data_IF_044394776113
#
_entry.id   IF_044394776113
#
_cell.length_a   1.000
_cell.length_b   1.000
_cell.length_c   1.000
_cell.angle_alpha   90.00
_cell.angle_beta   90.00
_cell.angle_gamma   90.00
#
_symmetry.space_group_name_H-M   'P 1'
#
loop_
_entity.id
_entity.type
_entity.pdbx_description
1 polymer ?
#
# COMPACT_ATOMS: atom_id res chain seq x y z
N UNK A 1 -18.16 -18.28 -13.97
CA UNK A 1 -18.07 -17.37 -13.14
C UNK A 1 -17.07 -17.33 -11.71
N UNK A 2 -17.28 -18.62 -11.33
CA UNK A 2 -16.15 -19.07 -10.55
C UNK A 2 -14.84 -18.45 -10.72
N UNK A 3 -14.40 -18.69 -11.59
CA UNK A 3 -12.51 -18.09 -11.98
C UNK A 3 -12.61 -16.20 -11.93
N UNK A 4 -14.14 -15.77 -12.19
CA UNK A 4 -13.70 -13.94 -11.79
C UNK A 4 -13.97 -13.75 -10.35
N UNK A 5 -14.58 -14.82 -10.04
CA UNK A 5 -15.09 -14.39 -8.57
C UNK A 5 -13.95 -14.70 -7.55
N UNK A 6 -12.93 -16.19 -8.01
CA UNK A 6 -11.63 -15.91 -7.67
C UNK A 6 -10.51 -15.23 -7.78
N UNK A 7 -10.68 -14.60 -9.12
CA UNK A 7 -9.65 -13.50 -9.22
C UNK A 7 -10.07 -12.09 -8.31
N UNK A 8 -10.99 -11.68 -8.11
CA UNK A 8 -11.63 -10.43 -7.64
C UNK A 8 -11.52 -10.64 -5.93
N UNK A 9 -11.73 -11.85 -5.72
CA UNK A 9 -11.06 -12.75 -4.42
C UNK A 9 -9.65 -12.54 -4.01
N UNK A 10 -8.83 -12.30 -5.18
CA UNK A 10 -7.34 -12.22 -4.92
C UNK A 10 -6.68 -11.42 -3.81
N UNK A 11 -5.86 -11.61 -2.96
CA UNK A 11 -5.67 -10.93 -1.63
C UNK A 11 -4.49 -9.51 -2.92
N UNK A 12 -3.81 -10.42 -3.90
CA UNK A 12 -2.60 -9.39 -4.65
C UNK A 12 -3.53 -8.05 -5.34
N UNK A 13 -4.95 -8.35 -5.75
CA UNK A 13 -5.61 -7.79 -6.67
C UNK A 13 -5.80 -5.94 -5.36
N UNK A 14 -6.65 -6.60 -4.50
CA UNK A 14 -6.73 -5.86 -3.40
C UNK A 14 -5.13 -4.54 -2.95
N UNK A 15 -4.16 -5.63 -2.70
CA UNK A 15 -2.97 -4.99 -2.71
C UNK A 15 -2.53 -3.90 -3.26
N UNK A 16 -2.64 -4.33 -4.93
CA UNK A 16 -2.79 -3.87 -6.25
C UNK A 16 -3.45 -2.53 -6.28
N UNK A 17 -4.66 -2.58 -6.06
CA UNK A 17 -5.56 -1.53 -5.95
C UNK A 17 -5.52 -0.74 -4.72
N UNK A 18 -4.78 -0.65 -3.88
CA UNK A 18 -4.52 -0.53 -2.89
C UNK A 18 -3.08 0.52 -3.39
N UNK A 19 -2.36 0.37 -4.22
CA UNK A 19 -1.08 0.53 -4.38
C UNK A 19 -1.64 2.23 -5.66
N UNK A 20 -2.41 1.62 -6.25
CA UNK A 20 -3.65 2.45 -7.07
C UNK A 20 -4.32 4.03 -6.18
N UNK A 21 -5.21 3.54 -5.29
CA UNK A 21 -5.36 4.54 -4.49
C UNK A 21 -4.39 5.31 -3.96
N UNK A 22 -3.30 4.50 -3.37
CA UNK A 22 -2.29 5.52 -2.60
C UNK A 22 -1.42 6.49 -4.07
N UNK A 23 -1.39 5.76 -4.87
CA UNK A 23 -0.88 6.98 -5.75
C UNK A 23 -1.48 8.19 -6.36
N UNK A 24 -2.55 8.01 -6.62
CA UNK A 24 -3.97 8.49 -6.95
C UNK A 24 -4.11 9.78 -5.89
N UNK A 25 -4.42 9.62 -4.42
CA UNK A 25 -4.31 10.05 -3.16
C UNK A 25 -2.75 10.90 -3.04
N UNK A 26 -1.64 10.43 -3.25
CA UNK A 26 -0.50 11.20 -3.00
C UNK A 26 -0.35 12.34 -4.28
N UNK A 27 -1.09 12.67 -5.07
CA UNK A 27 -1.35 13.41 -5.99
C UNK A 27 -1.48 14.93 -5.01
N UNK A 28 -2.55 15.16 -4.44
CA UNK A 28 -2.92 16.14 -3.25
C UNK A 28 -1.78 16.34 -2.82
N UNK A 29 -0.69 15.78 -2.06
CA UNK A 29 -0.04 16.11 -0.96
C UNK A 29 1.14 17.55 -1.90
N UNK A 30 1.04 17.64 -3.18
CA UNK A 30 2.00 18.73 -3.94
C UNK A 30 1.05 20.60 -3.75
N UNK A 31 0.13 20.22 -2.70
CA UNK A 31 0.18 21.73 -2.36
C UNK A 31 0.85 22.30 -1.23
N UNK A 32 1.64 23.45 -1.59
CA UNK A 32 1.92 24.29 -0.67
C UNK A 32 1.97 24.54 0.41
N UNK A 33 0.49 23.82 0.89
CA UNK A 33 0.65 24.68 2.02
C UNK A 33 0.74 23.40 3.34
N UNK A 34 2.03 23.47 3.99
CA UNK A 34 2.77 23.00 4.63
C UNK A 34 2.11 22.39 6.44
N UNK A 35 1.62 24.12 6.87
CA UNK A 35 0.70 24.05 8.11
C UNK A 35 -0.99 23.56 8.11
N UNK A 36 -1.23 22.95 6.82
CA UNK A 36 -2.60 22.42 7.27
C UNK A 36 -2.50 21.21 6.71
N UNK A 37 -1.32 21.18 5.85
CA UNK A 37 -0.86 19.25 5.93
C UNK A 37 -0.65 18.99 7.25
N UNK A 38 0.15 19.36 8.29
CA UNK A 38 0.69 19.34 9.41
C UNK A 38 -0.73 18.63 9.88
N UNK A 39 -1.65 19.50 10.54
CA UNK A 39 -2.94 19.41 10.94
C UNK A 39 -3.67 18.49 10.01
N UNK A 40 -3.63 17.91 9.21
CA UNK A 40 -4.34 16.96 8.32
C UNK A 40 -3.73 15.83 9.41
N UNK A 41 -2.49 15.67 8.96
CA UNK A 41 -1.72 14.15 9.01
C UNK A 41 -2.29 13.73 10.68
N UNK A 42 -2.77 14.73 11.70
CA UNK A 42 -2.96 14.94 13.13
C UNK A 42 -4.68 14.41 13.13
N UNK A 43 -5.29 14.10 11.90
CA UNK A 43 -7.08 14.30 11.72
C UNK A 43 -6.73 12.21 11.17
N UNK A 44 -5.74 12.09 10.92
CA UNK A 44 -5.36 10.64 10.62
C UNK A 44 -5.92 9.28 11.78
N UNK A 45 -5.77 10.04 13.21
CA UNK A 45 -6.33 9.37 14.51
C UNK A 45 -7.98 9.28 13.70
N UNK A 46 -8.94 10.08 13.05
CA UNK A 46 -10.25 10.35 13.14
C UNK A 46 -10.10 9.44 12.23
N UNK A 47 -9.74 9.31 10.80
CA UNK A 47 -9.69 8.41 9.60
C UNK A 47 -9.79 6.78 9.99
N UNK A 48 -8.40 6.44 11.12
CA UNK A 48 -8.37 5.55 11.65
C UNK A 48 -9.42 4.87 12.30
N UNK A 49 -9.93 5.54 13.28
CA UNK A 49 -11.06 5.16 14.16
C UNK A 49 -12.76 4.95 12.92
N UNK A 50 -12.56 5.81 12.17
CA UNK A 50 -14.09 5.96 11.29
C UNK A 50 -13.75 4.56 10.36
N UNK A 51 -12.66 3.82 9.95
CA UNK A 51 -12.33 2.78 9.46
C UNK A 51 -12.31 1.41 10.49
N UNK A 52 -12.81 1.32 11.42
CA UNK A 52 -13.09 0.75 12.37
C UNK A 52 -14.74 0.47 12.81
N UNK A 53 -15.25 1.47 12.71
CA UNK A 53 -16.61 1.74 12.63
C UNK A 53 -17.40 1.41 11.00
N UNK A 54 -16.77 1.99 10.05
CA UNK A 54 -17.37 1.87 8.90
C UNK A 54 -16.67 0.83 7.78
N UNK A 55 -17.51 0.10 7.48
CA UNK A 55 -17.20 -0.57 5.90
C UNK A 55 -16.21 -0.04 5.52
N UNK A 56 -14.76 -0.28 4.50
CA UNK A 56 -13.92 0.32 4.11
C UNK A 56 -14.27 1.20 2.74
N UNK A 57 -15.58 0.63 2.19
CA UNK A 57 -16.13 1.33 0.99
C UNK A 57 -16.73 2.74 1.42
N UNK A 58 -17.03 2.93 2.74
CA UNK A 58 -17.74 3.83 3.49
C UNK A 58 -16.69 4.90 3.77
N UNK A 59 -15.65 4.46 4.47
CA UNK A 59 -14.44 5.12 4.68
C UNK A 59 -13.87 6.04 3.63
N UNK A 60 -13.71 5.57 2.13
CA UNK A 60 -13.64 5.45 0.69
C UNK A 60 -14.01 6.64 0.19
N UNK A 61 -15.72 6.71 0.64
CA UNK A 61 -16.92 7.70 0.02
C UNK A 61 -16.31 8.97 1.04
N UNK A 62 -16.40 8.82 1.94
CA UNK A 62 -15.69 10.15 3.05
C UNK A 62 -14.64 10.79 2.46
N UNK A 63 -13.80 10.04 2.29
CA UNK A 63 -12.83 10.33 1.79
C UNK A 63 -13.02 11.46 0.22
N UNK A 64 -13.30 11.01 -0.72
CA UNK A 64 -13.85 11.00 -2.20
C UNK A 64 -15.01 12.52 -1.87
N UNK A 65 -15.73 12.58 -0.76
CA UNK A 65 -16.92 13.62 -0.33
C UNK A 65 -15.69 14.72 -0.45
N UNK A 66 -14.93 14.82 0.92
CA UNK A 66 -14.15 15.43 0.91
C UNK A 66 -12.93 16.13 0.10
N UNK A 67 -12.62 15.02 -0.42
CA UNK A 67 -11.95 15.56 -1.89
C UNK A 67 -12.49 16.39 -2.97
N UNK A 68 -13.63 15.79 -3.00
CA UNK A 68 -14.43 16.92 -3.78
C UNK A 68 -15.15 18.45 -3.46
N UNK A 69 -15.22 18.58 -2.19
CA UNK A 69 -15.97 19.61 -1.32
C UNK A 69 -14.81 20.59 -1.45
N UNK A 70 -13.74 20.21 -0.99
CA UNK A 70 -12.63 20.83 -0.74
C UNK A 70 -11.75 21.48 -1.73
N UNK A 71 -11.01 20.56 -2.79
CA UNK A 71 -10.61 20.70 -3.91
C UNK A 71 -11.42 21.44 -5.25
N UNK A 72 -12.81 20.96 -5.23
CA UNK A 72 -13.53 21.17 -6.24
C UNK A 72 -14.19 22.79 -6.18
N UNK A 73 -14.08 23.32 -4.91
CA UNK A 73 -14.68 24.62 -4.69
C UNK A 73 -13.21 25.12 -4.89
N UNK A 74 -12.05 25.32 -4.53
CA UNK A 74 -10.99 25.72 -4.85
C UNK A 74 -10.69 25.93 -6.51
N UNK A 75 -11.19 24.73 -7.54
CA UNK A 75 -11.05 24.78 -8.68
C UNK A 75 -12.32 25.49 -9.12
N UNK A 76 -13.31 26.10 -8.50
CA UNK A 76 -14.63 26.59 -8.63
C UNK A 76 -14.32 28.28 -8.65
N UNK A 77 -13.27 28.46 -7.68
CA UNK A 77 -12.68 29.85 -7.38
C UNK A 77 -11.25 30.11 -8.49
N UNK A 78 -10.37 29.44 -8.99
CA UNK A 78 -9.87 29.80 -9.96
C UNK A 78 -10.10 29.58 -10.87
N UNK A 79 -11.25 29.15 -11.58
CA UNK A 79 -11.51 29.18 -12.78
C UNK A 79 -12.75 30.05 -12.67
N UNK A 80 -13.08 31.36 -11.43
CA UNK A 80 -13.77 32.71 -11.61
C UNK A 80 -15.50 31.81 -11.86
N UNK A 81 -15.87 30.59 -11.64
CA UNK A 81 -17.31 29.99 -11.81
C UNK A 81 -17.89 30.35 -10.37
N UNK A 82 -17.16 30.38 -8.68
CA UNK A 82 -17.52 30.73 -7.85
C UNK A 82 -17.09 32.23 -7.00
N UNK A 83 -17.39 32.63 -6.18
CA UNK A 83 -17.06 34.21 -5.31
C UNK A 83 -15.67 33.60 -5.06
N UNK A 84 -14.37 34.52 -4.67
CA UNK A 84 -13.74 34.11 -3.81
C UNK A 84 -14.07 34.28 -2.61
N UNK A 85 -13.63 33.07 -1.51
CA UNK A 85 -14.07 33.00 -0.24
C UNK A 85 -13.00 33.66 -0.06
N UNK A 86 -12.83 34.37 1.67
CA UNK A 86 -11.90 34.58 2.65
C UNK A 86 -10.91 33.85 2.85
N UNK A 87 -10.13 34.24 2.92
CA UNK A 87 -8.59 33.83 3.03
C UNK A 87 -9.08 32.25 4.06
N UNK A 88 -9.55 32.55 5.17
CA UNK A 88 -10.12 31.49 6.42
C UNK A 88 -10.59 30.42 5.74
N UNK A 89 -11.59 30.68 4.75
CA UNK A 89 -12.61 29.27 4.41
C UNK A 89 -12.04 28.89 2.80
N UNK A 90 -10.99 29.44 2.54
CA UNK A 90 -9.91 29.14 2.16
C UNK A 90 -9.27 27.88 2.51
N UNK A 91 -8.63 28.42 3.67
CA UNK A 91 -7.95 27.29 4.60
C UNK A 91 -8.65 26.04 4.81
N UNK A 92 -9.79 26.56 5.16
CA UNK A 92 -11.11 25.50 5.76
C UNK A 92 -11.21 24.51 4.56
N UNK A 93 -11.36 24.90 2.96
CA UNK A 93 -11.69 23.96 2.08
C UNK A 93 -10.36 23.23 1.80
N UNK A 94 -9.55 24.23 1.28
CA UNK A 94 -7.71 22.84 1.42
C UNK A 94 -7.63 22.27 2.63
N UNK A 95 -7.92 22.13 3.98
CA UNK A 95 -7.69 21.76 5.23
C UNK A 95 -8.97 20.21 4.79
N UNK A 96 -9.86 20.26 4.52
CA UNK A 96 -11.22 19.42 4.14
C UNK A 96 -10.74 18.62 3.36
N UNK A 97 -9.87 19.35 1.96
CA UNK A 97 -9.45 18.82 0.53
C UNK A 97 -8.31 17.69 1.14
N UNK A 98 -7.33 17.82 1.66
CA UNK A 98 -6.16 17.48 2.53
C UNK A 98 -6.74 16.24 3.37
N UNK A 99 -7.88 16.15 4.33
CA UNK A 99 -8.35 15.31 5.04
C UNK A 99 -8.65 14.26 4.18
N UNK A 100 -9.46 14.39 3.14
CA UNK A 100 -10.21 13.21 2.40
C UNK A 100 -8.93 12.26 1.96
N UNK A 101 -7.68 12.89 1.33
CA UNK A 101 -6.45 11.78 1.44
C UNK A 101 -6.37 10.88 2.40
N UNK A 102 -6.14 11.57 3.58
CA UNK A 102 -5.85 10.56 4.67
C UNK A 102 -7.29 9.68 4.92
N UNK A 103 -8.34 9.57 4.52
CA UNK A 103 -9.19 8.32 4.24
C UNK A 103 -8.32 7.53 3.50
N UNK A 104 -8.54 7.98 2.20
CA UNK A 104 -7.72 7.14 0.95
C UNK A 104 -6.71 6.30 1.60
N UNK A 105 -5.94 6.56 2.17
CA UNK A 105 -4.41 6.13 2.69
C UNK A 105 -4.48 5.10 3.90
N UNK A 106 -5.62 5.39 4.54
CA UNK A 106 -6.36 4.55 5.83
C UNK A 106 -6.70 3.30 5.33
N UNK A 107 -7.66 3.29 4.51
CA UNK A 107 -8.35 2.25 4.06
C UNK A 107 -7.43 1.48 2.95
N UNK A 108 -6.79 2.16 1.87
CA UNK A 108 -5.61 1.37 1.57
C UNK A 108 -4.39 0.32 2.33
N UNK A 109 -4.46 0.91 3.21
CA UNK A 109 -3.70 0.58 4.33
C UNK A 109 -4.22 -0.58 5.32
N UNK A 110 -5.36 -0.39 5.94
CA UNK A 110 -6.18 -1.11 6.83
C UNK A 110 -6.47 -2.51 5.80
N UNK A 111 -6.93 -2.71 4.70
CA UNK A 111 -7.45 -3.21 3.84
C UNK A 111 -5.72 -4.20 3.47
N UNK A 112 -4.75 -3.74 3.07
CA UNK A 112 -3.92 -4.06 2.54
C UNK A 112 -2.71 -4.97 3.72
N UNK A 113 -2.85 -4.48 4.75
CA UNK A 113 -2.47 -5.01 6.41
C UNK A 113 -3.30 -6.22 7.07
N UNK A 114 -4.49 -6.17 6.94
CA UNK A 114 -5.58 -7.16 6.87
C UNK A 114 -5.34 -8.43 6.33
N UNK A 115 -5.11 -8.25 5.11
CA UNK A 115 -4.95 -9.48 3.72
C UNK A 115 -3.45 -9.95 4.16
N UNK A 116 -2.56 -9.52 4.41
CA UNK A 116 -1.07 -9.93 4.70
C UNK A 116 -0.34 -9.55 6.17
N UNK A 117 -1.10 -10.14 7.19
CA UNK A 117 -0.85 -9.46 8.31
C UNK A 117 0.54 -10.35 9.34
N UNK A 118 1.02 -11.43 8.26
CA UNK A 118 2.56 -11.71 8.39
C UNK A 118 3.59 -10.68 7.45
N UNK A 119 3.54 -9.96 6.78
CA UNK A 119 4.14 -8.83 5.83
C UNK A 119 3.67 -7.26 5.86
N UNK A 120 2.90 -6.85 7.26
CA UNK A 120 2.66 -5.54 7.75
C UNK A 120 3.90 -4.71 7.15
N UNK A 121 5.46 -4.83 7.78
CA UNK A 121 6.11 -4.21 7.30
C UNK A 121 6.53 -3.68 6.08
N UNK A 122 6.74 -4.77 5.54
CA UNK A 122 7.16 -4.21 3.73
C UNK A 122 6.07 -3.76 3.04
N UNK A 123 4.27 -4.37 3.72
CA UNK A 123 2.91 -3.66 3.20
C UNK A 123 3.11 -2.23 3.21
N UNK A 124 3.26 -1.94 4.37
CA UNK A 124 3.10 -0.24 4.90
C UNK A 124 4.39 0.44 3.87
N UNK A 125 5.61 -0.47 3.93
CA UNK A 125 6.55 0.67 3.39
C UNK A 125 6.18 0.56 1.91
N UNK A 126 5.91 -0.14 1.16
CA UNK A 126 5.71 -0.19 -0.28
C UNK A 126 4.43 1.06 -0.60
N UNK A 127 3.30 1.14 0.53
CA UNK A 127 2.12 1.92 -0.06
C UNK A 127 2.57 3.62 0.35
N UNK A 128 3.30 3.29 1.39
CA UNK A 128 3.95 4.64 1.68
C UNK A 128 4.87 5.40 0.85
N UNK A 129 5.67 4.44 -0.26
CA UNK A 129 6.49 4.64 -1.04
C UNK A 129 5.80 5.43 -2.14
N UNK A 130 4.64 4.81 -2.61
CA UNK A 130 4.07 4.88 -3.36
C UNK A 130 2.86 6.49 -3.23
N UNK A 131 3.25 6.55 -2.33
CA UNK A 131 2.24 8.02 -1.92
C UNK A 131 3.68 8.90 -1.87
N UNK A 132 4.64 8.59 -1.48
CA UNK A 132 5.64 9.49 -2.19
C UNK A 132 6.58 9.87 -3.43
N UNK A 133 6.41 8.81 -4.06
CA UNK A 133 6.76 8.84 -5.70
C UNK A 133 5.48 9.59 -6.24
N UNK A 134 4.25 9.25 -5.61
CA UNK A 134 3.15 10.12 -6.73
C UNK A 134 3.75 11.71 -7.19
N UNK A 135 3.89 12.60 -6.08
CA UNK A 135 3.81 14.07 -6.49
C UNK A 135 5.25 13.88 -7.92
N UNK A 136 6.31 12.99 -7.91
CA UNK A 136 7.49 13.23 -8.77
C UNK A 136 6.74 12.70 -9.96
N UNK A 137 5.81 11.55 -10.63
CA UNK A 137 5.14 11.04 -11.22
C UNK A 137 4.33 12.06 -11.32
N UNK A 138 3.36 12.82 -10.98
CA UNK A 138 2.75 14.15 -11.35
C UNK A 138 2.97 15.16 -11.59
N UNK A 139 4.10 15.68 -11.65
CA UNK A 139 5.85 16.33 -12.44
C UNK A 139 5.58 16.24 -13.03
N UNK A 140 6.22 14.96 -13.33
CA UNK A 140 6.66 14.32 -14.98
C UNK A 140 5.17 14.58 -15.96
N UNK A 141 4.30 13.71 -15.46
CA UNK A 141 2.79 13.84 -16.21
C UNK A 141 2.83 15.50 -16.87
N UNK A 142 2.71 16.28 -16.08
CA UNK A 142 2.48 17.51 -15.77
C UNK A 142 3.34 18.29 -16.98
N UNK A 143 4.45 18.22 -16.78
CA UNK A 143 5.71 18.36 -17.40
C UNK A 143 5.67 18.31 -19.53
N UNK A 144 4.65 16.57 -19.20
CA UNK A 144 4.76 16.34 -20.60
C UNK A 144 3.57 16.70 -21.11
N UNK A 145 2.22 17.00 -20.70
CA UNK A 145 1.39 17.09 -21.22
C UNK A 145 0.57 19.07 -21.67
N UNK A 146 2.30 19.53 -20.88
CA UNK A 146 2.28 20.95 -21.39
C UNK A 146 0.94 21.69 -20.60
N UNK A 147 0.56 21.66 -19.95
CA UNK A 147 -0.96 22.18 -19.88
C UNK A 147 -0.56 23.59 -19.79
N UNK A 148 -1.21 24.47 -20.77
CA UNK A 148 -1.54 26.17 -20.24
C UNK A 148 -1.81 26.66 -19.19
N UNK A 149 -2.65 25.90 -18.31
CA UNK A 149 -3.26 26.86 -16.82
C UNK A 149 -3.19 26.17 -16.07
N UNK A 150 -2.62 26.43 -14.61
CA UNK A 150 -3.03 25.92 -13.25
C UNK A 150 -4.16 25.84 -12.55
N UNK A 151 -5.39 25.62 -13.41
CA UNK A 151 -6.46 25.21 -12.73
C UNK A 151 -6.76 24.21 -13.46
N UNK A 152 -6.28 23.24 -14.86
CA UNK A 152 -6.36 22.08 -15.24
C UNK A 152 -5.66 21.09 -14.10
N UNK A 153 -4.35 21.68 -13.32
CA UNK A 153 -3.79 20.71 -12.67
C UNK A 153 -4.46 20.58 -11.39
N UNK A 154 -5.39 21.89 -11.22
CA UNK A 154 -6.81 21.41 -9.86
C UNK A 154 -7.45 21.08 -10.13
N UNK A 155 -7.92 20.53 -10.92
CA UNK A 155 -9.60 19.82 -12.00
C UNK A 155 -8.64 18.43 -12.07
N UNK A 156 -7.44 17.80 -12.52
CA UNK A 156 -7.08 16.49 -11.87
C UNK A 156 -6.90 16.34 -10.83
N UNK A 157 -6.19 17.17 -10.02
CA UNK A 157 -6.15 16.80 -8.23
C UNK A 157 -7.83 16.31 -7.74
N UNK A 158 -8.63 17.02 -8.25
CA UNK A 158 -9.84 16.73 -7.57
C UNK A 158 -10.74 15.63 -8.29
N UNK A 159 -10.61 15.43 -9.84
CA UNK A 159 -11.51 14.59 -10.13
C UNK A 159 -10.58 13.15 -10.34
N UNK A 160 -9.43 13.01 -10.66
CA UNK A 160 -8.39 11.72 -10.76
C UNK A 160 -8.43 10.82 -9.32
N UNK A 161 -8.52 11.07 -8.16
CA UNK A 161 -7.98 10.27 -7.29
C UNK A 161 -9.65 10.07 -6.88
N UNK A 162 -10.51 10.74 -7.42
CA UNK A 162 -11.94 10.82 -6.57
C UNK A 162 -12.91 9.35 -7.27
N UNK A 163 -12.42 9.59 -8.82
CA UNK A 163 -12.59 8.61 -9.95
C UNK A 163 -11.88 7.50 -9.71
N UNK A 164 -10.75 7.14 -9.46
CA UNK A 164 -10.20 6.47 -9.42
C UNK A 164 -10.77 5.69 -7.87
N UNK A 165 -10.79 6.19 -6.61
CA UNK A 165 -11.25 5.62 -5.64
C UNK A 165 -12.60 4.93 -5.43
N UNK A 166 -13.50 5.90 -6.40
CA UNK A 166 -14.64 5.21 -6.62
C UNK A 166 -15.03 4.01 -7.82
N UNK A 167 -14.09 3.84 -8.71
CA UNK A 167 -13.73 2.97 -9.42
C UNK A 167 -13.13 1.68 -8.73
N UNK A 168 -12.43 1.54 -7.70
CA UNK A 168 -12.13 0.80 -7.16
C UNK A 168 -12.85 0.22 -5.83
N UNK A 169 -13.71 0.78 -5.16
CA UNK A 169 -14.62 0.65 -4.19
C UNK A 169 -15.34 -0.84 -3.67
N UNK A 170 -15.53 -1.02 -4.84
CA UNK A 170 -16.06 -2.57 -4.48
C UNK A 170 -15.14 -3.77 -4.74
N UNK A 171 -13.66 -3.06 -5.16
CA UNK A 171 -12.55 -4.22 -4.81
C UNK A 171 -11.64 -4.39 -4.06
N UNK A 172 -11.74 -2.69 -3.28
CA UNK A 172 -11.02 -2.68 -1.85
C UNK A 172 -12.18 -3.78 -0.45
N UNK A 173 -12.00 -5.02 -0.64
CA UNK A 173 -13.01 -4.98 0.67
C UNK A 173 -11.51 -6.25 1.34
N UNK A 174 -11.48 -6.35 2.89
CA UNK A 174 -10.39 -7.34 2.97
C UNK A 174 -11.10 -8.89 2.94
N UNK A 175 -10.39 -9.35 2.26
CA UNK A 175 -10.31 -11.07 1.98
C UNK A 175 -10.13 -12.10 2.80
N UNK A 176 -11.10 -11.96 4.13
CA UNK A 176 -11.14 -12.73 5.03
C UNK A 176 -11.28 -14.01 4.57
N UNK A 177 -9.93 -14.84 4.37
CA UNK A 177 -10.30 -16.61 3.74
C UNK A 177 -8.63 -17.15 4.08
N UNK A 178 -7.32 -16.37 3.27
CA UNK A 178 -6.66 -17.33 3.46
C UNK A 178 -5.38 -17.34 4.57
N UNK A 179 -5.13 -17.08 5.56
CA UNK A 179 -4.25 -17.41 6.67
C UNK A 179 -2.98 -17.83 6.67
N UNK A 180 -3.38 -18.89 5.51
CA UNK A 180 -1.61 -19.30 5.18
C UNK A 180 -0.83 -18.08 4.09
N UNK A 181 0.19 -18.61 4.45
CA UNK A 181 1.59 -17.48 4.11
C UNK A 181 1.71 -18.60 3.00
N UNK A 182 1.90 -17.85 1.90
CA UNK A 182 2.36 -18.66 0.39
C UNK A 182 3.95 -18.65 0.24
N UNK A 183 4.73 -19.27 0.29
CA UNK A 183 6.07 -19.02 -0.06
C UNK A 183 6.55 -18.37 -1.46
N UNK A 184 5.62 -18.30 -1.94
CA UNK A 184 5.72 -17.49 -3.20
C UNK A 184 5.01 -16.02 -2.74
N UNK A 185 4.60 -15.35 -1.77
CA UNK A 185 4.53 -13.94 -1.29
C UNK A 185 5.65 -13.54 -0.61
N UNK A 186 7.00 -14.08 -0.18
CA UNK A 186 7.83 -13.51 0.08
C UNK A 186 9.09 -12.83 -1.35
N UNK A 187 8.78 -13.41 -2.33
CA UNK A 187 9.36 -13.72 -3.30
C UNK A 187 8.34 -12.46 -4.08
N UNK A 188 7.28 -12.28 -4.36
CA UNK A 188 6.69 -11.39 -4.98
C UNK A 188 6.75 -9.88 -4.16
N UNK A 189 6.87 -10.18 -2.59
CA UNK A 189 7.31 -8.25 -1.94
C UNK A 189 8.59 -8.12 -2.12
N UNK A 190 9.50 -9.18 -2.22
CA UNK A 190 10.85 -8.64 -2.76
C UNK A 190 10.92 -8.26 -4.17
N UNK A 191 10.28 -8.82 -5.20
CA UNK A 191 9.79 -8.15 -6.67
C UNK A 191 9.94 -6.90 -6.45
N UNK A 192 8.46 -6.48 -5.51
CA UNK A 192 7.52 -5.52 -6.04
C UNK A 192 9.31 -4.23 -5.10
N UNK A 193 9.62 -4.81 -3.97
CA UNK A 193 10.39 -3.53 -3.06
C UNK A 193 11.61 -3.38 -4.51
N UNK A 194 11.64 -4.29 -5.08
CA UNK A 194 13.33 -3.77 -5.76
C UNK A 194 12.44 -3.28 -7.00
N UNK A 195 11.08 -3.44 -7.76
CA UNK A 195 10.52 -2.07 -8.50
C UNK A 195 10.64 -1.21 -8.41
N UNK A 196 9.83 -1.32 -7.22
CA UNK A 196 9.62 0.52 -6.27
C UNK A 196 11.01 1.34 -6.11
N UNK A 197 11.87 0.10 -6.15
CA UNK A 197 13.20 1.39 -5.68
C UNK A 197 13.74 1.83 -7.00
N UNK A 198 14.02 0.58 -8.06
CA UNK A 198 14.05 1.17 -9.42
C UNK A 198 13.19 1.93 -9.83
N UNK A 199 11.99 2.24 -9.84
CA UNK A 199 10.98 3.32 -9.64
C UNK A 199 11.12 4.23 -9.42
N UNK A 200 12.11 4.63 -8.02
CA UNK A 200 12.20 5.83 -7.69
C UNK A 200 13.60 6.48 -7.67
N UNK A 201 15.07 5.43 -7.95
CA UNK A 201 15.91 5.57 -8.58
C UNK A 201 15.55 6.67 -10.13
N UNK A 202 14.95 6.17 -10.96
CA UNK A 202 14.72 6.51 -11.96
C UNK A 202 13.83 7.96 -12.08
N UNK A 203 12.85 7.93 -11.25
CA UNK A 203 12.31 9.08 -11.07
C UNK A 203 13.35 10.24 -10.65
N UNK A 204 13.90 9.92 -10.06
CA UNK A 204 15.27 10.89 -8.93
C UNK A 204 15.91 11.39 -10.01
N UNK A 205 16.54 10.45 -10.68
CA UNK A 205 17.40 10.84 -12.20
C UNK A 205 16.60 11.96 -13.13
N UNK A 206 15.41 11.26 -13.77
CA UNK A 206 14.55 12.05 -14.41
C UNK A 206 14.65 13.65 -13.40
N UNK A 207 14.08 13.43 -12.93
CA UNK A 207 13.78 14.96 -11.95
C UNK A 207 14.77 15.58 -11.36
N UNK A 208 16.29 15.75 -11.15
CA UNK A 208 17.49 16.06 -11.08
C UNK A 208 17.88 16.36 -12.82
N UNK A 209 17.50 15.49 -13.81
CA UNK A 209 18.40 15.86 -15.45
C UNK A 209 17.25 17.03 -16.21
N UNK A 210 15.95 17.16 -15.43
CA UNK A 210 15.31 18.14 -15.41
C UNK A 210 15.38 19.41 -15.35
N UNK A 211 15.65 19.19 -13.78
CA UNK A 211 16.47 20.65 -12.90
C UNK A 211 17.47 21.30 -13.55
N UNK A 212 18.83 20.45 -13.94
CA UNK A 212 19.77 20.59 -14.08
C UNK A 212 20.31 20.92 -15.75
N UNK A 213 19.48 20.39 -16.59
CA UNK A 213 19.61 20.55 -18.13
C UNK A 213 18.31 20.68 -18.77
N UNK A 214 18.09 21.50 -19.65
CA UNK A 214 17.13 21.82 -20.67
C UNK A 214 16.96 20.87 -21.50
N UNK A 215 16.16 19.57 -21.43
CA UNK A 215 15.76 18.46 -21.40
C UNK A 215 14.37 19.11 -22.62
N UNK A 216 14.90 18.29 -24.24
CA UNK A 216 13.85 18.51 -24.73
C UNK A 216 12.48 18.02 -24.73
N UNK A 217 11.49 18.93 -25.31
CA UNK A 217 9.75 17.97 -25.14
C UNK A 217 9.57 16.28 -25.40
N UNK A 218 10.22 16.22 -26.85
CA UNK A 218 10.59 14.95 -27.29
C UNK A 218 11.22 13.93 -26.05
N UNK A 219 11.98 14.66 -25.57
CA UNK A 219 12.75 13.36 -24.19
C UNK A 219 12.02 13.47 -23.29
N UNK A 220 11.04 14.48 -22.57
CA UNK A 220 10.03 14.39 -21.36
C UNK A 220 9.00 13.69 -21.87
N UNK A 221 8.65 13.00 -23.05
CA UNK A 221 7.96 12.35 -24.09
C UNK A 221 8.27 10.98 -23.33
N UNK A 222 10.08 10.24 -24.09
CA UNK A 222 10.44 9.26 -24.23
C UNK A 222 10.25 8.64 -22.76
N UNK A 223 10.61 9.72 -21.70
CA UNK A 223 10.65 9.61 -20.11
C UNK A 223 9.42 9.65 -19.80
N UNK A 224 8.06 9.84 -19.99
CA UNK A 224 7.13 9.78 -19.46
C UNK A 224 6.60 8.17 -19.91
N UNK A 225 7.04 8.04 -21.14
CA UNK A 225 6.06 6.51 -21.66
C UNK A 225 7.10 5.47 -20.77
N UNK A 226 8.09 5.98 -20.78
CA UNK A 226 9.44 4.46 -19.78
C UNK A 226 8.78 4.65 -18.22
N UNK A 227 8.69 5.92 -17.98
CA UNK A 227 7.56 5.98 -16.63
C UNK A 227 6.33 4.90 -16.47
N UNK A 228 5.65 5.28 -17.60
CA UNK A 228 4.50 4.33 -17.51
C UNK A 228 4.50 2.68 -17.45
N UNK A 229 5.44 2.17 -18.19
CA UNK A 229 5.79 0.88 -18.49
C UNK A 229 6.88 0.70 -17.42
N UNK A 230 7.19 1.09 -16.33
CA UNK A 230 7.86 0.57 -14.63
C UNK A 230 7.24 0.78 -13.85
N UNK A 231 6.05 1.77 -14.03
CA UNK A 231 4.54 2.03 -13.08
C UNK A 231 3.87 0.55 -12.99
N UNK A 232 3.64 0.67 -14.63
CA UNK A 232 2.65 -1.24 -14.62
C UNK A 232 3.32 -2.21 -13.82
N UNK A 233 4.85 -2.60 -13.79
CA UNK A 233 5.66 -3.54 -13.83
C UNK A 233 5.37 -4.22 -12.18
N UNK A 234 5.18 -3.28 -11.04
CA UNK A 234 5.31 -3.86 -9.73
C UNK A 234 3.71 -4.25 -9.65
N UNK A 235 3.12 -3.67 -10.67
CA UNK A 235 1.26 -3.57 -10.52
C UNK A 235 0.83 -5.26 -10.82
N UNK A 236 1.41 -5.77 -11.63
CA UNK A 236 0.42 -6.62 -12.94
C UNK A 236 1.51 -8.02 -12.51
N UNK A 237 2.86 -7.80 -12.29
CA UNK A 237 3.54 -9.29 -11.95
C UNK A 237 2.99 -9.41 -10.30
N UNK A 238 2.81 -9.32 -9.61
CA UNK A 238 2.43 -9.84 -8.54
C UNK A 238 0.84 -10.54 -8.50
N UNK A 239 -0.09 -10.49 -9.82
CA UNK A 239 -1.35 -10.66 -9.76
C UNK A 239 -1.24 -11.69 -10.82
N UNK A 240 -0.01 -11.44 -11.66
CA UNK A 240 0.45 -12.84 -12.23
C UNK A 240 0.94 -14.01 -11.78
N UNK A 241 2.01 -13.71 -10.84
CA UNK A 241 2.28 -14.85 -10.03
C UNK A 241 1.40 -15.57 -9.29
N UNK A 242 0.77 -15.29 -8.93
CA UNK A 242 -0.18 -15.22 -7.71
C UNK A 242 -1.57 -15.92 -8.52
N UNK A 243 -1.53 -15.93 -9.73
CA UNK A 243 -2.82 -16.81 -10.79
C UNK A 243 -1.84 -18.03 -10.84
N UNK A 244 -0.24 -18.12 -11.46
CA UNK A 244 0.16 -19.11 -11.87
C UNK A 244 0.37 -20.11 -10.84
N UNK A 245 0.09 -20.17 -9.76
CA UNK A 245 0.58 -20.32 -8.76
C UNK A 245 -0.25 -21.43 -8.21
N UNK A 246 -1.84 -21.79 -8.06
CA UNK A 246 -2.84 -22.66 -7.49
C UNK A 246 -3.39 -23.49 -8.97
N UNK A 247 -3.74 -25.17 -8.51
CA UNK A 247 -3.15 -25.97 -7.81
C UNK A 247 -2.53 -27.21 -7.91
N UNK A 248 -1.32 -27.42 -7.06
CA UNK A 248 -0.60 -28.71 -7.06
C UNK A 248 -2.09 -29.33 -5.81
N UNK A 249 -3.17 -30.22 -6.25
CA UNK A 249 -4.12 -30.94 -5.43
C UNK A 249 -4.13 -31.45 -4.04
N UNK A 250 -5.29 -31.95 -3.84
CA UNK A 250 -5.10 -32.25 -2.20
C UNK A 250 -4.57 -34.26 -2.40
N UNK A 251 -3.54 -34.73 -2.68
CA UNK A 251 -2.82 -35.96 -1.91
C UNK A 251 -2.00 -35.35 -1.48
N UNK A 252 -1.69 -35.74 -0.21
CA UNK A 252 -1.29 -36.85 0.43
C UNK A 252 -1.17 -36.54 2.07
N UNK A 253 -2.35 -36.38 3.07
CA UNK A 253 -1.93 -36.19 4.20
C UNK A 253 -2.39 -37.90 5.15
N UNK A 254 -2.11 -38.42 3.93
CA UNK A 254 -1.67 -40.01 4.80
C UNK A 254 -0.06 -40.88 4.64
N UNK A 255 0.12 -41.60 5.68
CA UNK A 255 2.17 -42.06 5.76
C UNK A 255 2.65 -40.97 6.45
N UNK A 256 2.18 -41.08 7.42
CA UNK A 256 3.06 -41.14 8.88
C UNK A 256 3.39 -42.79 8.48
N UNK A 257 5.27 -42.93 8.55
CA UNK A 257 5.07 -43.73 9.75
C UNK A 257 6.88 -43.21 10.65
N UNK A 258 6.71 -43.39 11.65
CA UNK A 258 8.07 -43.20 11.87
C UNK A 258 8.95 -44.46 13.02
N UNK A 259 9.49 -44.67 13.26
CA UNK A 259 11.19 -44.18 13.19
C UNK A 259 12.28 -45.31 13.22
N UNK A 260 12.87 -45.01 12.17
CA UNK A 260 14.20 -45.55 12.46
C UNK A 260 15.68 -45.38 12.36
N UNK A 261 16.67 -45.38 13.12
CA UNK A 261 18.23 -44.78 13.21
C UNK A 261 19.20 -45.39 11.72
N UNK A 262 20.18 -44.51 11.23
CA UNK A 262 21.14 -44.50 11.57
C UNK A 262 22.30 -44.42 10.07
N UNK A 263 23.08 -43.10 10.44
CA UNK A 263 24.29 -43.38 9.89
C UNK A 263 24.92 -42.43 8.23
N UNK A 264 25.20 -41.54 8.78
CA UNK A 264 26.48 -41.22 8.06
C UNK A 264 26.94 -40.84 6.84
N UNK A 265 27.29 -39.63 6.11
CA UNK A 265 28.69 -39.19 5.90
C UNK A 265 28.67 -38.08 4.90
N UNK A 266 28.66 -36.63 5.45
CA UNK A 266 29.45 -35.56 4.89
C UNK A 266 29.30 -34.92 3.27
N UNK A 267 29.04 -34.01 3.72
CA UNK A 267 29.84 -32.52 2.85
C UNK A 267 28.96 -31.19 3.68
N UNK A 268 29.98 -31.02 4.66
CA UNK A 268 30.51 -29.38 4.85
C UNK A 268 30.92 -28.32 4.38
N UNK A 269 29.96 -27.11 3.44
CA UNK A 269 30.46 -25.94 3.76
C UNK A 269 29.13 -24.97 2.77
N UNK A 270 28.11 -24.31 3.81
CA UNK A 270 26.99 -23.94 3.59
C UNK A 270 25.93 -23.63 4.38
N UNK A 271 25.97 -25.05 5.19
CA UNK A 271 24.50 -25.13 5.96
C UNK A 271 25.17 -23.65 7.44
N UNK A 272 26.08 -23.72 7.44
CA UNK A 272 26.16 -22.84 9.30
C UNK A 272 25.27 -21.65 9.41
N UNK A 273 24.66 -20.85 8.34
CA UNK A 273 24.14 -19.96 8.43
C UNK A 273 22.65 -20.25 8.61
N UNK A 274 21.83 -21.45 8.21
CA UNK A 274 20.73 -21.89 7.75
C UNK A 274 20.13 -22.57 9.03
N UNK A 275 21.18 -23.31 9.66
CA UNK A 275 21.03 -24.12 10.87
C UNK A 275 20.57 -23.08 12.13
N UNK A 276 21.76 -21.88 11.97
CA UNK A 276 21.09 -21.16 13.09
C UNK A 276 20.28 -20.49 13.11
N UNK A 277 19.61 -19.67 12.23
CA UNK A 277 18.09 -19.16 11.81
C UNK A 277 17.03 -19.90 12.24
N UNK A 278 17.39 -21.64 11.48
CA UNK A 278 16.21 -22.52 12.23
C UNK A 278 16.37 -22.53 12.97
N UNK A 279 17.12 -22.58 14.35
CA UNK A 279 17.11 -22.88 15.71
C UNK A 279 16.72 -22.21 16.66
N UNK A 280 17.09 -20.78 16.11
CA UNK A 280 16.41 -19.77 16.57
C UNK A 280 14.57 -19.76 16.30
N UNK A 281 14.42 -19.87 15.47
CA UNK A 281 13.35 -20.11 15.24
C UNK A 281 12.47 -21.15 15.68
N UNK A 282 12.88 -21.93 15.51
CA UNK A 282 12.43 -23.06 16.93
C UNK A 282 12.84 -22.71 18.12
N UNK A 283 13.44 -22.81 18.79
CA UNK A 283 13.31 -22.18 20.30
C UNK A 283 12.59 -21.05 20.83
N UNK A 284 12.11 -20.19 19.39
CA UNK A 284 10.99 -19.15 19.69
C UNK A 284 9.50 -19.86 19.71
N UNK A 285 9.29 -20.64 18.91
CA UNK A 285 8.03 -21.65 18.41
C UNK A 285 8.24 -22.27 19.89
N UNK A 286 8.74 -23.46 20.61
CA UNK A 286 8.93 -24.36 21.69
C UNK A 286 8.90 -23.45 22.92
N UNK A 287 9.31 -22.28 23.00
CA UNK A 287 9.15 -21.17 24.47
C UNK A 287 7.74 -20.79 24.07
N UNK A 288 6.88 -20.33 22.87
CA UNK A 288 5.14 -19.98 22.59
C UNK A 288 4.73 -21.25 23.39
N UNK A 289 5.25 -22.36 22.57
CA UNK A 289 4.27 -23.98 22.93
C UNK A 289 4.45 -24.10 24.03
N UNK A 290 4.93 -23.84 25.30
CA UNK A 290 5.63 -24.20 25.99
C UNK A 290 4.28 -23.57 26.89
N UNK A 291 4.39 -22.68 26.46
CA UNK A 291 3.81 -21.35 27.83
C UNK A 291 2.11 -21.52 27.96
N UNK A 292 1.57 -22.25 26.74
CA UNK A 292 0.14 -22.70 26.47
C UNK A 292 -0.11 -23.72 26.96
N UNK A 293 1.16 -24.58 27.16
CA UNK A 293 0.18 -26.29 27.67
C UNK A 293 0.64 -26.32 29.35
N UNK A 294 0.72 -25.22 29.98
CA UNK A 294 0.62 -25.02 31.24
C UNK A 294 -0.62 -25.50 32.33
N UNK A 295 -0.95 -26.23 33.31
CA UNK A 295 -1.92 -26.19 34.21
C UNK A 295 -2.37 -24.74 34.58
N UNK A 296 -3.74 -24.72 34.28
CA UNK A 296 -4.22 -23.41 35.37
C UNK A 296 -3.86 -23.34 36.54
N UNK A 297 -3.80 -23.94 37.38
CA UNK A 297 -2.67 -23.36 38.67
C UNK A 297 -1.55 -23.32 38.93
N UNK A 298 -0.95 -23.27 37.84
CA UNK A 298 0.62 -22.75 38.15
C UNK A 298 0.91 -21.70 37.04
N UNK A 299 -0.42 -21.28 36.42
CA UNK A 299 -0.58 -19.58 35.64
C UNK A 299 -0.93 -18.83 36.65
N UNK A 300 -2.07 -19.09 37.44
CA UNK A 300 -2.84 -18.34 38.71
C UNK A 300 -1.43 -18.29 39.63
N UNK A 301 -0.82 -18.63 39.84
CA UNK A 301 0.96 -18.41 41.05
C UNK A 301 1.65 -17.50 40.45
N UNK A 302 2.20 -17.98 39.25
CA UNK A 302 3.20 -17.01 38.45
C UNK A 302 2.33 -15.22 38.26
N UNK A 303 1.31 -14.99 37.90
CA UNK A 303 0.74 -14.42 38.13
C UNK A 303 0.53 -13.50 39.65
N UNK A 304 0.26 -14.29 40.54
CA UNK A 304 0.11 -13.58 41.74
C UNK A 304 1.70 -13.10 42.49
N UNK A 305 2.56 -14.00 42.07
CA UNK A 305 4.11 -13.49 41.59
C UNK A 305 4.73 -12.28 41.99
N UNK A 306 4.15 -12.06 40.49
CA UNK A 306 4.44 -10.31 39.45
C UNK A 306 3.65 -9.45 39.84
N UNK A 307 2.51 -9.67 40.81
CA UNK A 307 1.96 -8.71 41.50
C UNK A 307 2.58 -8.00 43.15
N UNK A 308 2.95 -8.67 43.74
CA UNK A 308 4.04 -8.93 45.20
C UNK A 308 5.47 -7.69 44.61
#
# INVERSE_FOLDING_TARGET
MEKFQAFVNNRWLVFVDAMWIQYCAGIGQLSKLGVAKYLGDSVGFLAGSLSEILPLWGTLLVGALQNLIGYGWVWLTVTGRAPVLPLWAMCILIFVGNNGETYFNTAALVSSVQNFPESKGPVVGILKGFAGLSGAILTQIYTMINFPDQASLIFMVVVGPAMVVVALIFIVRPVGGHRQVRPSDGLSFSFIYRACLLLAAYLMGVMLLKDLVSVSHTLVIIFTVILFFLLIIPIVLPIILSISDEPIGPVEEVLLPKPEQQEASKSEQGVQEQEVMYSEVNMRSLRTQEVDLLPASERQKRIAQLQA
#
